data_IF_387422702010
#
_entry.id   IF_387422702010
#
_cell.length_a   1.000
_cell.length_b   1.000
_cell.length_c   1.000
_cell.angle_alpha   90.00
_cell.angle_beta   90.00
_cell.angle_gamma   90.00
#
_symmetry.space_group_name_H-M   'P 1'
#
loop_
_entity.id
_entity.type
_entity.pdbx_description
1 polymer ?
#
# COMPACT_ATOMS: atom_id res chain seq x y z
N UNK A 1 -76.95 -4.27 16.99
CA UNK A 1 -77.90 -4.11 16.02
C UNK A 1 -76.31 -3.97 14.39
N UNK A 2 -76.87 -5.29 13.62
CA UNK A 2 -75.69 -5.83 13.17
C UNK A 2 -75.44 -5.84 11.91
N UNK A 3 -74.59 -6.75 11.89
CA UNK A 3 -73.74 -7.66 10.73
C UNK A 3 -73.49 -6.32 8.91
N UNK A 4 -72.35 -6.94 8.34
CA UNK A 4 -72.06 -7.97 7.68
C UNK A 4 -70.92 -8.51 7.39
N UNK A 5 -70.87 -9.80 7.14
CA UNK A 5 -69.61 -10.70 7.18
C UNK A 5 -69.59 -11.60 5.88
N UNK A 6 -68.46 -11.52 4.88
CA UNK A 6 -68.25 -13.08 4.61
C UNK A 6 -67.08 -12.96 3.60
N UNK A 7 -66.33 -14.22 4.08
CA UNK A 7 -66.40 -15.38 4.01
C UNK A 7 -65.46 -15.70 2.38
N UNK A 8 -64.81 -16.94 2.03
CA UNK A 8 -64.65 -17.72 2.85
C UNK A 8 -63.75 -18.55 2.23
N UNK A 9 -62.76 -19.63 2.28
CA UNK A 9 -62.36 -20.72 1.45
C UNK A 9 -60.73 -20.97 0.84
N UNK A 10 -59.92 -21.68 0.63
CA UNK A 10 -59.77 -22.87 1.35
C UNK A 10 -58.52 -23.80 1.02
N UNK A 11 -58.41 -25.03 1.92
CA UNK A 11 -56.90 -25.26 1.54
C UNK A 11 -56.80 -26.12 0.63
N UNK A 12 -55.60 -25.58 -0.59
CA UNK A 12 -55.28 -26.88 -1.20
C UNK A 12 -53.72 -26.92 -0.74
N UNK A 13 -53.44 -28.42 -0.43
CA UNK A 13 -52.10 -28.63 0.05
C UNK A 13 -51.44 -29.35 -1.79
N UNK A 14 -50.57 -28.85 -2.01
CA UNK A 14 -49.73 -28.91 -3.57
C UNK A 14 -48.09 -29.56 -2.80
N UNK A 15 -47.79 -30.69 -3.33
CA UNK A 15 -46.50 -31.30 -2.87
C UNK A 15 -46.33 -31.14 -3.97
N UNK A 16 -45.07 -30.58 -4.85
CA UNK A 16 -44.13 -30.61 -5.80
C UNK A 16 -42.51 -30.54 -5.70
N UNK A 17 -42.64 -32.35 -5.73
CA UNK A 17 -40.93 -32.96 -5.49
C UNK A 17 -41.04 -32.58 -7.28
N UNK A 18 -39.53 -31.71 -7.10
CA UNK A 18 -39.39 -31.64 -8.33
C UNK A 18 -37.47 -31.64 -8.34
N UNK A 19 -36.74 -33.54 -7.86
CA UNK A 19 -35.87 -33.74 -8.78
C UNK A 19 -34.94 -33.37 -9.88
N UNK A 20 -33.66 -32.65 -9.88
CA UNK A 20 -32.95 -32.55 -11.14
C UNK A 20 -31.86 -32.73 -10.53
N UNK A 21 -31.21 -34.18 -11.02
CA UNK A 21 -30.19 -34.55 -11.16
C UNK A 21 -29.31 -33.23 -12.24
N UNK A 22 -27.97 -32.84 -12.08
CA UNK A 22 -27.30 -32.58 -12.67
C UNK A 22 -25.98 -32.17 -12.92
N UNK A 23 -25.14 -32.82 -12.78
CA UNK A 23 -23.45 -32.76 -12.90
C UNK A 23 -23.16 -31.64 -13.92
N UNK A 24 -22.60 -30.24 -13.25
CA UNK A 24 -22.20 -29.31 -14.47
C UNK A 24 -20.80 -28.58 -13.99
N UNK A 25 -19.68 -29.02 -14.57
CA UNK A 25 -18.44 -27.99 -14.37
C UNK A 25 -18.68 -26.71 -14.24
N UNK A 26 -18.73 -26.24 -13.20
CA UNK A 26 -18.11 -24.98 -12.99
C UNK A 26 -17.97 -23.44 -13.70
N UNK A 27 -18.01 -23.23 -15.20
CA UNK A 27 -17.61 -22.50 -15.81
C UNK A 27 -17.81 -21.29 -14.75
N UNK A 28 -16.91 -20.94 -13.76
CA UNK A 28 -17.27 -19.47 -13.56
C UNK A 28 -17.38 -18.28 -14.29
N UNK A 29 -18.47 -17.91 -14.63
CA UNK A 29 -17.93 -16.18 -15.46
C UNK A 29 -16.84 -16.19 -15.13
N UNK A 30 -15.90 -15.84 -16.07
CA UNK A 30 -14.56 -14.87 -16.20
C UNK A 30 -14.97 -13.50 -16.04
N UNK A 31 -14.72 -12.88 -15.01
CA UNK A 31 -14.97 -11.58 -14.40
C UNK A 31 -13.73 -10.94 -15.45
N UNK A 32 -14.73 -10.42 -16.34
CA UNK A 32 -13.58 -9.50 -17.29
C UNK A 32 -13.36 -8.46 -16.07
N UNK A 33 -12.35 -8.66 -15.93
CA UNK A 33 -11.74 -7.26 -15.13
C UNK A 33 -11.84 -6.17 -16.25
N UNK A 34 -12.60 -4.98 -16.12
CA UNK A 34 -12.19 -4.21 -17.18
C UNK A 34 -10.78 -3.53 -16.65
N UNK A 35 -10.54 -3.46 -18.15
CA UNK A 35 -9.19 -3.04 -18.65
C UNK A 35 -9.11 -1.39 -18.47
N UNK A 36 -9.01 -0.64 -16.98
CA UNK A 36 -9.68 0.76 -16.71
C UNK A 36 -8.04 1.23 -16.16
N UNK A 37 -7.48 0.62 -15.67
CA UNK A 37 -6.87 0.92 -14.58
C UNK A 37 -5.10 0.73 -14.41
N UNK A 38 -4.74 0.42 -15.68
CA UNK A 38 -3.70 -0.14 -16.03
C UNK A 38 -3.31 1.40 -16.36
N UNK A 39 -2.01 2.04 -15.64
CA UNK A 39 -2.10 3.48 -16.21
C UNK A 39 -1.00 3.02 -17.76
N UNK A 40 -1.81 3.70 -18.47
CA UNK A 40 -1.49 3.80 -20.40
C UNK A 40 0.73 3.39 -19.69
N UNK A 41 1.02 2.59 -20.31
CA UNK A 41 2.52 2.23 -20.51
C UNK A 41 3.61 3.03 -20.83
N UNK A 42 3.00 4.50 -21.79
CA UNK A 42 3.33 6.17 -21.80
C UNK A 42 3.90 6.43 -20.37
N UNK A 43 2.89 6.38 -19.41
CA UNK A 43 3.44 7.09 -17.88
C UNK A 43 3.99 6.32 -17.01
N UNK A 44 4.06 5.39 -17.15
CA UNK A 44 4.64 4.26 -16.03
C UNK A 44 5.79 4.04 -15.48
N UNK A 45 6.31 4.68 -14.97
CA UNK A 45 7.83 4.41 -14.33
C UNK A 45 8.21 2.88 -14.02
N UNK A 46 9.32 2.18 -15.01
CA UNK A 46 9.77 0.85 -14.90
C UNK A 46 11.16 1.23 -13.74
N UNK A 47 10.60 0.42 -12.48
CA UNK A 47 11.15 0.11 -11.48
C UNK A 47 11.71 -1.13 -11.32
N UNK A 48 13.00 -1.58 -10.60
CA UNK A 48 13.58 -3.19 -9.88
C UNK A 48 12.00 -3.36 -9.09
N UNK A 49 12.45 -5.17 -9.37
CA UNK A 49 11.74 -5.73 -8.17
C UNK A 49 12.13 -5.75 -6.62
N UNK A 50 11.08 -5.46 -5.95
CA UNK A 50 11.59 -5.17 -4.12
C UNK A 50 12.44 -6.49 -4.28
N UNK A 51 13.26 -6.55 -3.33
CA UNK A 51 14.04 -7.84 -2.97
C UNK A 51 14.54 -7.38 -1.66
N UNK A 52 14.68 -8.37 -0.90
CA UNK A 52 14.66 -8.16 0.37
C UNK A 52 15.73 -7.46 1.44
N UNK A 53 16.90 -6.93 0.54
CA UNK A 53 17.63 -5.78 0.85
C UNK A 53 16.79 -4.45 0.77
N UNK A 54 16.20 -4.32 -0.25
CA UNK A 54 15.12 -3.54 -0.40
C UNK A 54 14.19 -3.14 0.22
N UNK A 55 13.32 -3.97 0.82
CA UNK A 55 12.88 -4.12 2.18
C UNK A 55 13.75 -3.75 3.41
N UNK A 56 15.07 -3.97 3.78
CA UNK A 56 15.36 -3.71 4.62
C UNK A 56 16.08 -2.57 4.77
N UNK A 57 16.32 -1.44 3.67
CA UNK A 57 16.59 -0.09 3.36
C UNK A 57 15.26 0.69 3.99
N UNK A 58 14.23 0.28 3.28
CA UNK A 58 12.83 0.73 3.76
C UNK A 58 12.34 0.80 5.27
N UNK A 59 12.64 -0.49 5.72
CA UNK A 59 12.32 -0.46 7.43
C UNK A 59 13.40 0.97 8.24
N UNK A 60 14.30 0.42 7.86
CA UNK A 60 15.08 1.39 7.87
C UNK A 60 15.17 2.99 8.16
N UNK A 61 14.62 3.29 6.99
CA UNK A 61 14.30 4.57 6.55
C UNK A 61 13.02 5.17 7.75
N UNK A 62 11.57 4.12 7.85
CA UNK A 62 10.98 4.46 8.57
C UNK A 62 11.00 4.51 10.05
N UNK A 63 12.32 3.95 10.43
CA UNK A 63 12.75 3.73 11.90
C UNK A 63 13.39 5.33 12.31
N UNK A 64 14.57 5.54 11.50
CA UNK A 64 15.43 6.40 11.90
C UNK A 64 14.51 8.24 11.49
N UNK A 65 13.61 8.15 10.46
CA UNK A 65 13.03 9.08 10.12
C UNK A 65 11.41 9.68 11.02
N UNK A 66 10.72 8.53 11.69
CA UNK A 66 9.70 8.58 12.30
C UNK A 66 9.81 8.06 13.56
N UNK A 67 8.85 8.69 14.65
CA UNK A 67 8.74 8.38 15.94
C UNK A 67 8.35 6.63 15.81
N UNK A 68 9.14 5.90 16.38
CA UNK A 68 9.63 4.27 16.12
C UNK A 68 8.39 3.89 16.57
N UNK A 69 7.88 4.41 17.89
CA UNK A 69 6.49 3.84 18.37
C UNK A 69 5.14 3.92 17.94
N UNK A 70 5.08 4.37 16.98
CA UNK A 70 3.68 5.44 16.07
C UNK A 70 4.01 4.77 15.05
N UNK A 71 2.75 3.48 14.63
CA UNK A 71 2.98 2.78 13.52
C UNK A 71 2.46 3.41 12.75
N UNK A 72 1.27 4.74 12.83
CA UNK A 72 1.05 6.19 11.23
C UNK A 72 2.25 6.17 11.37
N UNK A 73 3.51 6.85 12.07
CA UNK A 73 4.39 7.72 11.56
C UNK A 73 5.68 6.61 10.71
N UNK A 74 5.45 5.56 10.97
CA UNK A 74 6.42 4.48 10.39
C UNK A 74 5.64 4.16 8.93
N UNK A 75 3.87 4.37 8.70
CA UNK A 75 3.32 4.07 7.85
C UNK A 75 4.02 5.61 6.24
N UNK A 76 3.99 6.56 7.31
CA UNK A 76 3.69 8.35 7.11
C UNK A 76 5.14 8.22 6.25
N UNK A 77 6.25 7.99 6.96
CA UNK A 77 7.37 8.01 5.90
C UNK A 77 7.68 7.12 5.35
N UNK A 78 7.33 5.82 5.41
CA UNK A 78 7.05 4.59 4.44
C UNK A 78 6.23 4.74 3.18
N UNK A 79 5.21 5.96 3.23
CA UNK A 79 4.33 6.56 1.83
C UNK A 79 5.32 7.52 1.09
N UNK A 80 6.46 8.20 1.81
CA UNK A 80 6.88 9.11 1.03
C UNK A 80 7.96 8.49 0.44
N UNK A 81 9.07 7.10 0.91
CA UNK A 81 9.82 6.08 0.17
C UNK A 81 9.35 5.77 -1.24
N UNK A 82 8.35 5.44 -0.84
CA UNK A 82 7.18 4.74 -2.20
C UNK A 82 6.81 5.36 -3.05
N UNK A 83 6.10 6.87 -2.58
CA UNK A 83 5.86 8.12 -3.62
C UNK A 83 7.31 8.34 -4.55
N UNK A 84 8.41 8.58 -3.79
CA UNK A 84 9.66 8.89 -4.38
C UNK A 84 10.15 7.87 -5.62
N UNK A 85 9.37 6.82 -5.01
CA UNK A 85 9.92 5.45 -5.78
C UNK A 85 8.99 5.61 -7.06
N UNK A 86 7.85 5.79 -7.06
CA UNK A 86 6.86 6.05 -8.04
C UNK A 86 7.31 7.35 -9.35
N UNK A 87 8.06 8.69 -8.32
CA UNK A 87 8.27 9.77 -8.94
C UNK A 87 9.23 9.32 -9.70
N UNK A 88 9.41 10.19 -11.23
CA UNK A 88 10.53 10.09 -11.88
C UNK A 88 11.75 11.05 -11.67
N UNK A 89 11.70 12.16 -10.75
CA UNK A 89 12.56 12.70 -10.32
C UNK A 89 13.54 12.13 -9.52
N UNK A 90 13.13 10.40 -9.24
CA UNK A 90 14.41 9.85 -7.95
C UNK A 90 14.99 8.47 -8.60
N UNK A 91 15.29 7.97 -7.96
CA UNK A 91 15.36 6.70 -8.54
C UNK A 91 14.46 5.46 -8.85
N UNK A 92 15.01 4.35 -9.34
CA UNK A 92 14.08 3.42 -9.48
C UNK A 92 14.19 1.82 -8.72
N UNK A 93 15.15 2.27 -7.91
CA UNK A 93 14.57 0.96 -6.69
C UNK A 93 14.76 1.89 -4.92
N UNK A 94 14.37 1.02 -4.18
CA UNK A 94 14.05 1.23 -2.26
C UNK A 94 15.65 2.00 -1.73
N UNK A 95 16.19 1.08 -2.22
CA UNK A 95 17.64 1.42 -1.35
C UNK A 95 18.58 2.31 -1.73
N UNK A 96 17.86 3.05 -3.34
CA UNK A 96 18.99 3.71 -3.99
C UNK A 96 18.07 5.25 -3.60
N UNK A 97 16.43 5.52 -3.49
CA UNK A 97 16.00 6.33 -3.03
C UNK A 97 16.01 6.64 -1.41
N UNK A 98 16.67 5.68 -0.35
CA UNK A 98 16.75 5.84 0.87
C UNK A 98 18.32 6.17 0.85
N UNK A 99 19.43 5.69 0.36
CA UNK A 99 20.44 5.63 -0.09
C UNK A 99 21.02 7.60 -0.36
N UNK A 100 20.14 8.36 -0.96
CA UNK A 100 20.21 9.44 -1.45
C UNK A 100 20.68 10.33 -0.46
N UNK A 101 21.71 11.01 -0.49
CA UNK A 101 22.99 12.18 0.32
C UNK A 101 22.14 13.03 0.60
N UNK A 102 22.09 13.02 2.50
CA UNK A 102 21.27 13.94 2.84
C UNK A 102 19.29 13.90 2.60
N UNK A 103 19.14 13.11 1.90
CA UNK A 103 17.92 12.93 2.15
C UNK A 103 16.94 12.01 3.39
N UNK A 104 17.56 11.48 4.34
CA UNK A 104 17.50 10.59 5.53
C UNK A 104 18.72 10.78 6.62
N UNK A 105 18.10 10.49 7.65
CA UNK A 105 19.42 10.69 8.53
C UNK A 105 20.50 10.03 8.65
N UNK A 106 22.14 10.87 8.96
CA UNK A 106 23.23 10.43 9.31
C UNK A 106 23.06 8.79 9.94
N UNK A 107 23.67 8.12 8.77
CA UNK A 107 23.57 6.54 9.15
C UNK A 107 22.29 6.09 9.46
N UNK A 108 21.03 6.18 8.59
CA UNK A 108 20.27 5.40 7.86
C UNK A 108 20.55 4.04 7.41
N UNK A 109 21.27 3.65 6.51
CA UNK A 109 22.14 2.59 6.41
C UNK A 109 22.84 1.54 6.84
N UNK A 110 23.85 2.13 8.16
CA UNK A 110 24.97 1.56 9.01
C UNK A 110 24.01 1.58 10.34
N UNK A 111 23.77 2.69 10.74
CA UNK A 111 23.43 2.08 12.26
C UNK A 111 22.29 0.93 12.50
N UNK A 112 22.64 0.44 13.99
CA UNK A 112 21.27 -0.45 14.27
C UNK A 112 20.17 -0.48 14.34
N UNK A 113 19.47 -1.35 13.79
CA UNK A 113 17.83 -1.35 14.54
C UNK A 113 17.60 -1.70 15.85
N UNK A 114 17.34 -1.49 16.67
CA UNK A 114 16.79 -2.19 17.83
C UNK A 114 15.48 -3.35 17.73
N UNK A 115 16.25 -4.28 18.33
CA UNK A 115 15.95 -5.63 18.02
C UNK A 115 14.21 -5.88 18.78
N UNK A 116 13.94 -5.34 19.32
CA UNK A 116 12.58 -4.78 19.96
C UNK A 116 11.54 -4.26 18.90
N UNK A 117 12.04 -3.26 17.89
CA UNK A 117 11.13 -2.84 17.46
C UNK A 117 10.70 -3.22 15.91
N UNK A 118 11.88 -4.42 15.57
CA UNK A 118 11.95 -5.43 14.10
C UNK A 118 10.50 -5.77 13.94
N UNK A 119 9.83 -6.08 14.65
CA UNK A 119 8.03 -6.69 14.36
C UNK A 119 7.04 -5.94 14.20
N UNK A 120 7.17 -4.38 14.61
CA UNK A 120 6.56 -3.86 14.66
C UNK A 120 6.73 -3.38 13.02
N UNK A 121 8.12 -2.44 12.90
CA UNK A 121 8.76 -2.15 11.15
C UNK A 121 8.42 -3.32 9.85
N UNK A 122 8.78 -4.22 10.67
CA UNK A 122 8.68 -5.36 9.25
C UNK A 122 6.99 -5.46 8.75
N UNK A 123 5.93 -5.54 9.80
CA UNK A 123 4.85 -5.30 9.61
C UNK A 123 3.89 -4.25 9.22
N UNK A 124 5.06 -2.95 8.93
CA UNK A 124 4.10 -1.65 8.45
C UNK A 124 5.15 -2.12 6.54
N UNK A 125 6.35 -2.47 6.81
CA UNK A 125 7.08 -2.50 5.46
C UNK A 125 6.59 -3.36 4.83
N UNK A 126 5.50 -4.52 5.28
CA UNK A 126 5.11 -5.17 4.56
C UNK A 126 3.52 -4.69 3.63
N UNK A 127 3.29 -3.82 4.56
CA UNK A 127 1.82 -3.43 4.73
C UNK A 127 2.36 -2.48 3.29
N UNK A 128 3.04 -1.59 3.12
CA UNK A 128 3.78 -0.63 2.14
C UNK A 128 3.78 -1.22 0.92
N UNK A 129 4.73 -2.25 0.70
CA UNK A 129 4.91 -3.28 -0.30
C UNK A 129 3.84 -4.28 -0.87
N UNK A 130 2.98 -4.45 0.03
CA UNK A 130 1.52 -4.66 -0.45
C UNK A 130 0.74 -3.29 -1.21
N UNK A 131 1.21 -1.99 -1.04
CA UNK A 131 0.45 -1.12 -1.45
C UNK A 131 -0.41 -0.26 -1.13
N UNK A 132 -0.30 -0.75 0.59
CA UNK A 132 -1.04 0.40 1.50
C UNK A 132 -0.27 1.43 1.52
N UNK A 133 -0.66 2.56 1.92
CA UNK A 133 -0.35 4.17 1.69
C UNK A 133 -1.00 4.55 2.84
N UNK A 134 -0.45 5.95 3.50
CA UNK A 134 -0.87 6.40 4.72
C UNK A 134 -2.04 7.31 3.97
N UNK A 135 -3.09 7.69 4.53
CA UNK A 135 -4.23 8.05 3.80
C UNK A 135 -4.02 9.95 3.52
N UNK A 136 -3.50 10.40 4.65
CA UNK A 136 -3.27 12.06 4.53
C UNK A 136 -2.14 12.79 4.15
N UNK A 137 -1.06 11.43 3.90
CA UNK A 137 0.00 12.12 3.36
C UNK A 137 -0.39 12.04 1.82
N UNK A 138 -0.54 11.39 1.02
CA UNK A 138 -1.43 11.64 -0.06
C UNK A 138 -0.02 11.31 -0.83
N UNK A 139 -0.21 12.35 -1.85
CA UNK A 139 1.24 12.24 -2.70
C UNK A 139 2.61 12.69 -2.45
N UNK A 140 2.76 13.27 -1.10
CA UNK A 140 3.85 14.20 -0.73
C UNK A 140 5.15 13.23 -0.73
N UNK A 141 6.03 14.15 -1.25
CA UNK A 141 7.38 13.70 -1.50
C UNK A 141 8.11 14.09 -0.55
N UNK A 142 7.79 14.67 0.47
CA UNK A 142 8.94 15.73 1.51
C UNK A 142 8.32 15.43 2.54
N UNK A 143 8.83 15.66 3.96
CA UNK A 143 8.68 15.94 4.93
C UNK A 143 9.80 16.61 6.01
N UNK A 144 9.43 17.31 6.96
CA UNK A 144 10.30 17.72 7.98
C UNK A 144 10.28 17.25 9.43
N UNK A 145 10.63 17.54 10.39
CA UNK A 145 9.91 17.59 12.07
C UNK A 145 9.08 18.50 12.04
N UNK A 146 8.48 18.40 12.82
CA UNK A 146 6.59 18.75 12.81
C UNK A 146 7.16 20.27 13.85
N UNK A 147 6.53 21.45 13.72
CA UNK A 147 7.00 22.54 14.68
C UNK A 147 7.90 23.55 14.07
N UNK A 148 9.20 23.12 13.17
CA UNK A 148 10.02 23.39 12.17
C UNK A 148 9.78 24.63 11.06
N UNK A 149 9.38 25.76 11.10
CA UNK A 149 9.18 26.47 10.14
C UNK A 149 10.50 27.55 9.27
N UNK A 150 10.36 27.00 7.96
CA UNK A 150 11.08 27.88 6.81
C UNK A 150 10.34 28.57 6.18
N UNK A 151 11.53 29.95 5.92
CA UNK A 151 10.99 30.66 5.20
C UNK A 151 10.84 30.89 3.59
N UNK A 152 10.30 29.90 3.26
CA UNK A 152 9.40 29.30 1.79
C UNK A 152 8.81 29.39 1.90
N UNK A 153 7.64 29.79 0.60
CA UNK A 153 6.33 29.50 0.02
C UNK A 153 5.87 28.81 -0.37
N UNK A 154 6.94 27.60 -1.34
CA UNK A 154 6.41 26.19 -2.09
C UNK A 154 6.35 25.24 -1.16
N UNK A 155 5.83 25.40 0.40
CA UNK A 155 5.59 23.97 0.64
C UNK A 155 4.02 24.27 1.26
N UNK A 156 3.42 22.86 0.68
CA UNK A 156 2.46 22.79 0.80
C UNK A 156 1.95 21.35 2.13
N UNK A 157 1.98 22.01 3.09
CA UNK A 157 1.60 20.83 3.90
C UNK A 157 0.17 19.91 4.11
N UNK A 158 0.09 18.63 4.12
CA UNK A 158 -1.01 18.12 3.75
C UNK A 158 -1.53 17.14 5.20
N UNK A 159 -0.07 16.63 5.64
CA UNK A 159 -0.35 15.87 7.16
C UNK A 159 0.80 16.18 8.00
N UNK A 160 0.48 15.78 9.71
CA UNK A 160 1.29 15.42 10.40
C UNK A 160 0.85 14.26 10.95
N UNK A 161 2.36 13.23 10.98
CA UNK A 161 2.06 12.38 11.97
C UNK A 161 4.02 11.59 12.28
N UNK A 162 3.44 11.19 13.33
CA UNK A 162 5.62 9.82 13.52
C UNK A 162 6.13 11.71 13.90
N UNK A 163 5.39 12.42 14.21
CA UNK A 163 6.94 13.80 14.79
C UNK A 163 7.00 14.86 13.46
N UNK A 164 6.41 13.76 12.44
CA UNK A 164 7.25 14.86 11.36
C UNK A 164 5.51 15.83 10.42
N UNK A 165 6.02 16.85 9.97
CA UNK A 165 4.71 17.33 8.96
C UNK A 165 5.36 17.07 7.33
N UNK A 166 4.03 16.51 6.64
CA UNK A 166 4.71 15.95 5.36
C UNK A 166 3.72 17.21 4.51
N UNK A 167 4.69 17.24 3.38
CA UNK A 167 3.65 18.81 2.05
C UNK A 167 4.93 18.09 0.71
N UNK A 168 3.56 19.08 -0.04
CA UNK A 168 4.10 19.03 -1.48
C UNK A 168 5.15 20.41 -1.94
N UNK A 169 5.60 19.94 -2.74
CA UNK A 169 6.49 21.30 -2.86
C UNK A 169 6.28 22.10 -4.66
N UNK A 170 5.92 23.09 -4.35
CA UNK A 170 5.56 23.41 -5.87
C UNK A 170 6.48 23.98 -6.35
N UNK A 171 6.74 23.86 -7.90
CA UNK A 171 8.01 24.31 -8.67
C UNK A 171 7.89 26.12 -8.84
N UNK A 172 8.64 26.66 -9.14
CA UNK A 172 8.86 28.16 -9.89
C UNK A 172 7.74 28.82 -10.68
N UNK A 173 6.57 28.09 -10.89
CA UNK A 173 5.51 28.46 -11.77
C UNK A 173 4.36 28.02 -10.88
N UNK A 174 4.55 27.71 -9.43
CA UNK A 174 3.82 27.69 -8.46
C UNK A 174 3.10 26.55 -8.90
N UNK A 175 3.35 25.74 -9.35
CA UNK A 175 2.79 24.29 -9.75
C UNK A 175 2.99 23.49 -8.66
N UNK A 176 2.17 22.47 -8.22
CA UNK A 176 1.80 20.96 -7.52
C UNK A 176 2.26 19.71 -8.35
N UNK A 177 3.07 19.04 -8.30
CA UNK A 177 3.49 17.95 -8.91
C UNK A 177 1.78 16.86 -9.42
N UNK A 178 2.02 17.04 -10.45
CA UNK A 178 0.85 15.93 -10.58
C UNK A 178 0.74 14.49 -10.11
N UNK A 179 -0.09 13.76 -9.63
CA UNK A 179 0.21 11.97 -8.76
C UNK A 179 0.93 11.69 -9.73
N UNK A 180 1.71 11.26 -8.96
CA UNK A 180 3.07 9.82 -8.91
C UNK A 180 2.12 9.07 -10.13
N UNK A 181 3.20 8.28 -11.31
CA UNK A 181 2.83 7.79 -12.38
C UNK A 181 2.74 6.31 -11.55
N UNK A 182 1.97 5.08 -10.83
CA UNK A 182 2.01 3.58 -10.32
C UNK A 182 3.44 3.13 -11.32
N UNK A 183 4.61 3.02 -9.90
CA UNK A 183 5.52 2.57 -10.61
C UNK A 183 5.54 0.96 -11.11
N UNK A 184 6.22 0.25 -12.08
CA UNK A 184 6.01 -1.17 -12.93
C UNK A 184 7.68 -2.00 -12.97
N UNK A 185 7.05 -3.25 -12.82
CA UNK A 185 8.14 -4.18 -12.71
C UNK A 185 8.01 -4.63 -13.96
N UNK A 186 9.26 -4.87 -15.06
CA UNK A 186 9.37 -5.39 -15.98
C UNK A 186 9.62 -7.21 -15.72
N UNK A 187 9.43 -8.01 -15.79
CA UNK A 187 8.97 -9.48 -15.67
C UNK A 187 10.45 -10.22 -16.55
N UNK A 188 10.79 -11.17 -15.90
CA UNK A 188 11.52 -12.01 -16.76
C UNK A 188 11.01 -12.12 -18.78
N UNK A 189 9.98 -12.28 -18.84
CA UNK A 189 9.12 -12.74 -19.89
C UNK A 189 8.66 -11.24 -20.83
N UNK A 190 9.41 -9.98 -20.41
CA UNK A 190 9.01 -8.85 -20.69
C UNK A 190 7.84 -8.19 -20.34
N UNK A 191 6.84 -8.44 -19.36
CA UNK A 191 5.94 -8.29 -19.49
C UNK A 191 5.86 -7.05 -17.91
N UNK A 192 4.62 -5.98 -18.22
CA UNK A 192 4.74 -5.39 -17.61
C UNK A 192 4.14 -5.30 -16.17
N UNK A 193 4.24 -5.27 -14.77
CA UNK A 193 3.46 -5.62 -14.03
C UNK A 193 3.29 -4.60 -12.89
N UNK A 194 1.90 -4.30 -12.13
CA UNK A 194 2.31 -3.39 -10.96
C UNK A 194 3.36 -3.59 -10.34
N UNK A 195 3.91 -2.88 -9.34
CA UNK A 195 4.94 -3.06 -8.51
C UNK A 195 4.19 -4.18 -7.23
N UNK A 196 3.09 -4.18 -6.77
CA UNK A 196 2.25 -4.96 -5.64
C UNK A 196 2.13 -5.97 -6.33
N UNK A 197 2.07 -6.28 -7.24
CA UNK A 197 2.13 -7.92 -8.07
C UNK A 197 3.24 -8.69 -8.02
N UNK A 198 4.25 -7.58 -8.08
CA UNK A 198 5.66 -8.15 -8.18
C UNK A 198 6.52 -8.19 -6.93
N UNK A 199 5.63 -7.53 -5.49
CA UNK A 199 6.18 -8.30 -4.21
C UNK A 199 5.57 -9.25 -3.74
N UNK A 200 4.18 -9.94 -4.36
CA UNK A 200 3.17 -10.83 -4.14
C UNK A 200 4.31 -12.17 -4.46
N UNK A 201 4.91 -12.11 -6.00
CA UNK A 201 5.72 -12.96 -6.51
C UNK A 201 7.02 -13.46 -5.64
N UNK A 202 7.22 -12.88 -4.89
CA UNK A 202 8.35 -12.88 -4.34
C UNK A 202 8.37 -13.60 -2.85
N UNK A 203 7.12 -13.20 -2.29
CA UNK A 203 6.59 -13.43 -0.80
C UNK A 203 6.20 -15.26 -1.20
N UNK A 204 5.96 -15.56 -2.18
CA UNK A 204 5.71 -16.65 -2.59
C UNK A 204 6.89 -18.37 -2.41
N UNK A 205 8.00 -17.34 -3.20
CA UNK A 205 9.18 -18.43 -3.21
C UNK A 205 10.00 -17.77 -2.39
N UNK A 206 9.74 -17.01 -1.06
CA UNK A 206 10.42 -17.46 -0.04
C UNK A 206 10.22 -19.02 1.63
N UNK A 207 11.02 -19.33 1.67
CA UNK A 207 10.34 -21.21 2.63
C UNK A 207 9.37 -20.72 3.48
N UNK A 208 8.83 -21.37 3.62
CA UNK A 208 7.50 -21.54 4.15
C UNK A 208 7.67 -21.55 6.13
N UNK A 209 8.99 -20.87 6.37
CA UNK A 209 9.39 -21.52 7.64
C UNK A 209 8.93 -20.23 8.73
N UNK A 210 8.38 -18.94 8.49
CA UNK A 210 7.74 -18.30 8.97
C UNK A 210 5.89 -18.09 9.42
N UNK A 211 5.22 -19.14 9.09
CA UNK A 211 3.76 -19.25 8.89
C UNK A 211 3.40 -19.47 10.37
N UNK A 212 4.00 -19.95 11.08
CA UNK A 212 3.66 -20.66 12.20
C UNK A 212 3.26 -20.11 13.37
N UNK A 213 3.23 -18.52 13.40
CA UNK A 213 2.97 -17.88 14.80
C UNK A 213 1.99 -17.07 14.65
N UNK A 214 0.78 -17.07 13.77
CA UNK A 214 -0.74 -16.08 13.34
C UNK A 214 -1.80 -16.49 13.59
N UNK A 215 -2.00 -16.73 14.69
CA UNK A 215 -3.69 -17.76 15.09
C UNK A 215 -3.47 -17.64 16.94
N UNK A 216 -3.10 -16.33 17.56
CA UNK A 216 -3.50 -16.07 18.90
C UNK A 216 -2.77 -15.22 19.30
N UNK A 217 -4.01 -14.12 19.06
CA UNK A 217 -3.31 -12.27 19.99
C UNK A 217 -5.12 -11.60 19.99
N UNK A 218 -5.98 -12.24 20.45
CA UNK A 218 -7.22 -11.79 20.72
C UNK A 218 -7.12 -10.21 21.15
N UNK A 219 -7.72 -9.31 20.56
CA UNK A 219 -8.23 -7.81 21.28
C UNK A 219 -8.50 -8.28 22.71
N UNK A 220 -8.08 -7.68 23.86
CA UNK A 220 -8.70 -6.80 25.12
C UNK A 220 -8.52 -5.41 24.94
#
# INVERSE_FOLDING_TARGET
MPATRNGQIGAVLALALVGVSGGGCGLFPAQELTTGSIATPATAKVVAAPTAEDKACLERAMYFESNRSDEEGLLAVGTVVMNRLDAPAYPGRICEVVGQKRQFAPGVLTKPVREADRPRIERVANLLLAGHRHPEVGQALHFHTAGLTFGYDNMHYVAKAGGNAFYEKSDREGYLPAPVPHAVVRTAEGSLVPFTAATQAVALTLPADATTRFTSASFR
#
